data_IF_480161907096
#
_entry.id   IF_480161907096
#
_cell.length_a   1.000
_cell.length_b   1.000
_cell.length_c   1.000
_cell.angle_alpha   90.00
_cell.angle_beta   90.00
_cell.angle_gamma   90.00
#
_symmetry.space_group_name_H-M   'P 1'
#
loop_
_entity.id
_entity.type
_entity.pdbx_description
1 polymer ?
#
# COMPACT_ATOMS: atom_id res chain seq x y z
N UNK A 1 7.42 -16.31 -14.07
CA UNK A 1 6.38 -15.82 -13.13
C UNK A 1 5.06 -16.45 -12.75
N UNK A 2 4.06 -16.99 -13.19
CA UNK A 2 3.08 -17.48 -12.96
C UNK A 2 3.55 -19.03 -12.56
N UNK A 3 4.49 -20.08 -12.65
CA UNK A 3 5.04 -21.35 -12.05
C UNK A 3 5.56 -21.22 -11.02
N UNK A 4 5.78 -19.87 -10.89
CA UNK A 4 6.58 -19.62 -9.05
C UNK A 4 5.59 -19.66 -8.59
N UNK A 5 4.50 -18.80 -8.76
CA UNK A 5 3.48 -18.46 -8.03
C UNK A 5 1.92 -19.74 -7.82
N UNK A 6 2.29 -20.76 -8.57
CA UNK A 6 1.06 -21.19 -8.98
C UNK A 6 0.90 -22.40 -7.37
N UNK A 7 2.41 -22.63 -7.27
CA UNK A 7 3.23 -23.27 -5.79
C UNK A 7 2.67 -22.34 -4.78
N UNK A 8 2.45 -21.71 -4.63
CA UNK A 8 2.36 -20.66 -3.36
C UNK A 8 0.84 -20.89 -3.21
N UNK A 9 0.63 -20.85 -1.58
CA UNK A 9 -1.27 -20.50 -1.22
C UNK A 9 -1.11 -19.18 -0.69
N UNK A 10 -2.38 -18.72 -1.76
CA UNK A 10 -2.69 -17.29 -1.16
C UNK A 10 -4.38 -17.20 -1.10
N UNK A 11 -4.33 -16.82 0.35
CA UNK A 11 -5.15 -16.46 1.74
C UNK A 11 -6.31 -15.64 1.18
N UNK A 12 -7.50 -15.36 1.30
CA UNK A 12 -7.89 -14.14 1.58
C UNK A 12 -7.40 -12.80 2.43
N UNK A 13 -7.09 -11.51 1.94
CA UNK A 13 -5.89 -10.70 3.02
C UNK A 13 -7.49 -10.56 4.19
N UNK A 14 -6.94 -10.04 5.42
CA UNK A 14 -7.86 -9.96 6.14
C UNK A 14 -7.52 -8.15 5.97
N UNK A 15 -6.30 -7.67 5.45
CA UNK A 15 -6.58 -6.03 5.17
C UNK A 15 -6.77 -5.89 4.17
N UNK A 16 -7.84 -5.11 3.29
CA UNK A 16 -7.68 -5.17 2.14
C UNK A 16 -6.35 -4.24 1.63
N UNK A 17 -6.53 -4.75 0.29
CA UNK A 17 -4.96 -4.62 -0.76
C UNK A 17 -4.88 -3.69 -1.64
N UNK A 18 -4.57 -2.62 -1.95
CA UNK A 18 -4.71 -1.87 -3.40
C UNK A 18 -3.40 -2.14 -4.67
N UNK A 19 -3.77 -2.61 -5.24
CA UNK A 19 -2.72 -3.37 -6.59
C UNK A 19 -2.09 -2.42 -7.44
N UNK A 20 -1.20 -1.75 -7.79
CA UNK A 20 -0.09 -1.22 -8.25
C UNK A 20 -0.77 -1.16 -9.84
N UNK A 21 -1.51 -2.43 -10.31
CA UNK A 21 -1.48 -1.93 -11.76
C UNK A 21 -2.63 -1.63 -12.49
N UNK A 22 -4.03 -2.08 -10.81
CA UNK A 22 -5.20 -1.27 -11.60
C UNK A 22 -5.73 -0.44 -10.43
N UNK A 23 -4.70 0.69 -9.51
CA UNK A 23 -5.30 0.92 -8.54
C UNK A 23 -6.30 1.24 -7.72
N UNK A 24 -7.21 -0.29 -7.60
CA UNK A 24 -8.16 -0.53 -6.97
C UNK A 24 -7.92 -1.57 -5.85
N UNK A 25 -8.93 -1.71 -5.06
CA UNK A 25 -8.85 -2.80 -3.95
C UNK A 25 -9.00 -3.92 -4.21
N UNK A 26 -8.45 -4.95 -3.63
CA UNK A 26 -8.79 -6.38 -3.91
C UNK A 26 -8.86 -7.63 -2.62
N UNK A 27 -9.60 -7.93 -2.46
CA UNK A 27 -9.78 -8.87 -1.90
C UNK A 27 -9.83 -10.75 -2.14
N UNK A 28 -10.03 -10.84 -3.25
CA UNK A 28 -9.80 -12.29 -3.81
C UNK A 28 -8.49 -12.73 -4.30
N UNK A 29 -8.26 -13.54 -3.52
CA UNK A 29 -6.79 -14.40 -3.49
C UNK A 29 -6.01 -14.65 -5.20
N UNK A 30 -7.12 -14.91 -6.06
CA UNK A 30 -6.60 -15.45 -7.19
C UNK A 30 -6.59 -14.00 -8.54
N UNK A 31 -7.23 -13.15 -7.89
CA UNK A 31 -7.29 -11.81 -8.68
C UNK A 31 -5.73 -11.05 -8.51
N UNK A 32 -5.62 -11.18 -7.06
CA UNK A 32 -4.30 -10.72 -6.52
C UNK A 32 -3.24 -11.35 -7.03
N UNK A 33 -3.27 -12.79 -7.05
CA UNK A 33 -2.29 -13.67 -8.10
C UNK A 33 -1.85 -12.83 -9.40
N UNK A 34 -3.15 -12.78 -9.79
CA UNK A 34 -3.33 -12.49 -11.19
C UNK A 34 -2.29 -11.05 -11.67
N UNK A 35 -3.08 -9.92 -11.13
CA UNK A 35 -2.50 -8.93 -10.81
C UNK A 35 -0.85 -8.41 -9.95
N UNK A 36 0.17 -9.75 -9.39
CA UNK A 36 1.23 -9.93 -9.09
C UNK A 36 1.71 -9.81 -10.37
N UNK A 37 0.92 -10.98 -11.40
CA UNK A 37 1.58 -10.77 -12.56
C UNK A 37 1.69 -9.97 -13.06
N UNK A 38 0.86 -9.55 -13.54
CA UNK A 38 0.48 -7.97 -14.31
C UNK A 38 1.47 -6.99 -14.29
N UNK A 39 1.87 -6.83 -13.12
CA UNK A 39 2.74 -5.69 -12.15
C UNK A 39 4.18 -5.68 -12.74
N UNK A 40 4.39 -6.73 -12.75
CA UNK A 40 5.87 -7.19 -13.93
C UNK A 40 6.22 -6.14 -15.12
N UNK A 41 5.28 -6.13 -15.57
CA UNK A 41 5.32 -5.29 -17.12
C UNK A 41 4.11 -4.49 -17.24
N UNK A 42 3.17 -3.97 -16.02
CA UNK A 42 2.42 -2.95 -16.25
C UNK A 42 2.53 -1.66 -15.59
N UNK A 43 2.43 -0.70 -15.91
CA UNK A 43 2.91 0.72 -14.52
C UNK A 43 2.38 0.62 -13.15
N UNK A 44 3.53 1.07 -12.41
CA UNK A 44 3.32 1.38 -11.29
C UNK A 44 1.89 2.78 -11.58
N UNK A 45 0.93 2.38 -10.78
CA UNK A 45 -0.23 3.63 -10.92
C UNK A 45 -0.25 4.35 -9.63
N UNK A 46 0.67 4.30 -8.82
CA UNK A 46 1.16 5.12 -7.26
C UNK A 46 0.36 6.25 -7.26
N UNK A 47 0.27 7.47 -7.90
CA UNK A 47 -0.86 8.47 -7.91
C UNK A 47 -1.89 8.04 -7.43
N UNK A 48 -2.53 6.96 -8.19
CA UNK A 48 -4.27 6.29 -8.42
C UNK A 48 -4.36 5.56 -7.39
N UNK A 49 -3.14 4.90 -6.76
CA UNK A 49 -3.54 4.19 -5.23
C UNK A 49 -3.42 5.14 -4.11
N UNK A 50 -2.56 6.37 -4.48
CA UNK A 50 -3.09 7.03 -3.19
C UNK A 50 -4.28 8.13 -2.80
N UNK A 51 -4.46 8.32 -4.39
CA UNK A 51 -6.00 8.66 -4.42
C UNK A 51 -7.01 8.14 -3.84
N UNK A 52 -6.96 6.51 -4.63
CA UNK A 52 -8.29 5.51 -3.76
C UNK A 52 -8.42 5.12 -2.78
N UNK A 53 -6.95 5.19 -2.28
CA UNK A 53 -7.03 4.66 -0.18
C UNK A 53 -7.49 6.08 0.62
N UNK A 54 -7.32 7.54 -0.21
CA UNK A 54 -7.68 8.74 0.71
C UNK A 54 -9.18 9.27 0.17
N UNK A 55 -9.42 8.31 -1.09
CA UNK A 55 -11.39 8.07 -1.52
C UNK A 55 -12.25 7.14 -0.35
N UNK A 56 -11.39 6.03 0.04
CA UNK A 56 -11.36 5.13 0.46
C UNK A 56 -11.74 5.72 2.10
N UNK A 57 -11.42 7.16 2.53
CA UNK A 57 -11.17 7.58 3.93
C UNK A 57 -10.05 7.56 4.55
N UNK A 58 -9.06 6.82 4.29
CA UNK A 58 -7.73 7.12 4.54
C UNK A 58 -7.55 8.25 4.84
N UNK A 59 -7.49 9.03 5.87
CA UNK A 59 -6.16 10.13 6.37
C UNK A 59 -4.86 10.37 7.00
N UNK A 60 -4.51 9.26 7.70
CA UNK A 60 -3.16 8.64 7.92
C UNK A 60 -2.41 7.67 7.30
N UNK A 61 -1.49 7.48 6.83
CA UNK A 61 -0.33 6.50 6.39
C UNK A 61 0.69 6.15 7.19
N UNK A 62 1.02 5.00 7.40
CA UNK A 62 2.53 4.78 7.71
C UNK A 62 3.20 4.42 7.08
N UNK A 63 4.47 4.62 6.48
CA UNK A 63 5.73 3.93 5.73
C UNK A 63 6.22 3.17 6.47
N UNK A 64 6.13 1.51 6.06
CA UNK A 64 6.55 0.26 6.31
C UNK A 64 7.72 -0.05 5.55
N UNK A 65 8.90 0.84 6.22
CA UNK A 65 9.95 0.69 5.63
C UNK A 65 11.53 1.69 5.80
N UNK A 66 12.76 1.73 5.00
CA UNK A 66 13.29 2.52 6.20
C UNK A 66 13.70 3.57 5.20
N UNK A 67 13.46 4.73 5.89
CA UNK A 67 13.25 5.97 5.14
C UNK A 67 12.02 6.65 4.93
N UNK A 68 11.45 7.66 4.19
CA UNK A 68 10.40 7.97 4.25
C UNK A 68 10.24 8.86 2.47
N UNK A 69 10.45 7.93 1.63
CA UNK A 69 10.31 8.39 0.16
C UNK A 69 9.12 8.34 -0.13
N UNK A 70 8.23 7.18 0.35
CA UNK A 70 6.46 7.46 0.19
C UNK A 70 6.05 8.27 0.53
N UNK A 71 6.50 9.01 2.15
CA UNK A 71 5.85 9.84 2.90
C UNK A 71 5.88 11.28 1.99
N UNK A 72 7.32 11.21 1.47
CA UNK A 72 7.72 12.45 0.40
C UNK A 72 6.79 12.61 -0.74
N UNK A 73 6.17 11.43 -1.39
CA UNK A 73 5.51 11.27 -2.89
C UNK A 73 3.82 11.52 -2.17
N UNK A 74 3.45 11.20 -0.92
CA UNK A 74 2.00 11.10 -0.59
C UNK A 74 1.72 12.63 -0.55
N UNK A 75 2.49 13.45 0.11
CA UNK A 75 2.58 14.80 0.34
C UNK A 75 2.31 15.54 -0.62
N UNK A 76 2.65 15.14 -1.75
CA UNK A 76 2.72 15.90 -2.86
C UNK A 76 1.37 15.40 -4.10
N UNK A 77 1.26 14.09 -3.56
CA UNK A 77 0.01 13.84 -4.48
C UNK A 77 -1.73 14.11 -3.51
N UNK A 78 -1.42 14.04 -2.10
CA UNK A 78 -2.62 14.67 -1.72
C UNK A 78 -1.86 15.35 -0.43
N UNK A 79 -2.20 16.19 -0.19
CA UNK A 79 -1.59 16.96 1.41
C UNK A 79 -2.93 16.83 2.40
N UNK A 80 -3.65 16.24 2.08
CA UNK A 80 -4.72 15.88 3.53
C UNK A 80 -4.50 14.96 4.35
N UNK A 81 -3.46 13.91 3.47
CA UNK A 81 -2.71 12.87 4.07
C UNK A 81 -1.94 12.84 5.12
N UNK A 82 -1.74 12.48 6.40
CA UNK A 82 -0.87 12.44 7.21
C UNK A 82 0.01 11.30 6.50
N UNK A 83 0.95 11.61 6.66
CA UNK A 83 2.50 9.97 6.54
C UNK A 83 3.40 10.02 7.78
N UNK A 84 3.07 8.89 7.98
CA UNK A 84 4.39 8.60 9.51
C UNK A 84 4.91 7.91 9.19
N UNK A 85 6.75 7.81 9.37
CA UNK A 85 7.51 6.40 8.65
C UNK A 85 7.81 5.76 9.94
N UNK A 86 8.37 4.44 9.58
CA UNK A 86 8.52 3.14 10.88
C UNK A 86 9.87 2.88 10.99
N UNK A 87 11.34 3.66 10.60
CA UNK A 87 11.82 3.02 10.13
C UNK A 87 13.00 2.93 11.42
N UNK A 88 12.92 3.04 12.69
CA UNK A 88 12.94 3.24 13.70
C UNK A 88 12.26 3.02 14.95
N UNK A 89 13.23 2.60 16.36
CA UNK A 89 12.23 2.76 17.24
C UNK A 89 10.97 3.98 17.81
N UNK A 90 11.71 5.09 17.97
CA UNK A 90 11.63 6.02 17.99
C UNK A 90 10.18 6.84 16.94
N UNK A 91 10.18 6.70 15.65
CA UNK A 91 9.52 6.97 14.63
C UNK A 91 8.25 6.13 14.34
N UNK A 92 8.38 4.88 14.70
CA UNK A 92 7.22 3.53 14.92
C UNK A 92 6.79 3.88 16.04
N UNK A 93 7.03 4.46 17.39
CA UNK A 93 6.21 4.64 18.60
C UNK A 93 5.27 6.32 18.66
N UNK A 94 6.24 6.84 17.75
CA UNK A 94 5.50 8.14 17.09
C UNK A 94 4.05 7.88 16.52
N UNK A 95 4.12 6.82 15.33
CA UNK A 95 3.43 6.38 14.25
C UNK A 95 2.14 6.08 14.95
N UNK A 96 2.36 4.99 15.95
CA UNK A 96 1.58 4.49 17.03
C UNK A 96 0.58 5.09 17.97
N UNK A 97 1.64 6.19 18.50
CA UNK A 97 0.22 7.20 19.41
C UNK A 97 -0.67 8.11 18.47
N UNK A 98 0.15 8.46 16.99
CA UNK A 98 -0.67 9.20 15.95
C UNK A 98 -1.98 8.67 15.59
N UNK A 99 -2.01 6.73 15.56
CA UNK A 99 -2.94 6.37 14.48
C UNK A 99 -3.81 5.72 15.72
N UNK A 100 -3.63 5.39 17.38
CA UNK A 100 -4.58 5.65 18.40
C UNK A 100 -5.11 6.70 19.20
N UNK A 101 -4.86 7.92 18.54
CA UNK A 101 -5.61 8.94 18.81
C UNK A 101 -6.80 9.05 18.16
#
# INVERSE_FOLDING_TARGET
>A
METVLEGIEFNSPHTPVVQNVSADIYADPEQIKQNLIRQLYEPVLWVDCVRIMHKAGVSKLIECGPGKVLCGLIKRIESDIVCLGSEDEASLNSAIAEVSA
#
